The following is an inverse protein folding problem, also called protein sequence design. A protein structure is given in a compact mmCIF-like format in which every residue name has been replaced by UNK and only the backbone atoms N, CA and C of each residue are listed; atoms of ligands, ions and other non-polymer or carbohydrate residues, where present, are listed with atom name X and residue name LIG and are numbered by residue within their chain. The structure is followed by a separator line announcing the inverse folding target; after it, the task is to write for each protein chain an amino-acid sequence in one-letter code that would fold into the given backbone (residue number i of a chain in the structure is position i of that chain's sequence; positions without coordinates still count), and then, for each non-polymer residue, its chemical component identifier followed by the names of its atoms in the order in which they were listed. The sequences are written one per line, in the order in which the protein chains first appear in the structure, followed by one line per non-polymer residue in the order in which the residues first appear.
data_IF_409105601366
#
_entry.id   IF_409105601366
#
_cell.length_a   1.000
_cell.length_b   1.000
_cell.length_c   1.000
_cell.angle_alpha   90.00
_cell.angle_beta   90.00
_cell.angle_gamma   90.00
#
_symmetry.space_group_name_H-M   'P 1'
#
loop_
_entity.id
_entity.type
_entity.pdbx_description
1 polymer ?
#
# COMPACT_ATOMS: atom_id res chain seq x y z
N UNK A 1 8.84 37.78 -1.06
CA UNK A 1 10.20 37.98 -1.98
C UNK A 1 10.32 36.79 -2.23
N UNK A 2 10.06 35.96 -3.83
CA UNK A 2 10.41 34.39 -4.06
C UNK A 2 12.16 34.55 -3.85
N UNK A 3 12.73 33.17 -3.08
CA UNK A 3 13.89 32.69 -2.63
C UNK A 3 14.71 32.85 -4.27
N UNK A 4 15.37 33.36 -4.32
CA UNK A 4 16.44 33.14 -5.54
C UNK A 4 17.19 31.40 -5.21
N UNK A 5 16.53 30.66 -6.21
CA UNK A 5 17.13 29.58 -6.05
C UNK A 5 18.38 29.13 -7.07
N UNK A 6 19.65 28.70 -6.83
CA UNK A 6 20.39 27.96 -7.79
C UNK A 6 20.74 27.02 -7.34
N UNK A 7 21.16 26.05 -8.47
CA UNK A 7 21.14 24.71 -8.67
C UNK A 7 22.81 24.21 -8.96
N UNK A 8 23.87 23.83 -8.47
CA UNK A 8 24.90 23.33 -8.23
C UNK A 8 25.18 22.01 -9.33
N UNK A 9 25.02 21.83 -10.54
CA UNK A 9 25.55 20.64 -11.20
C UNK A 9 27.27 20.54 -10.56
N UNK A 10 28.00 19.40 -10.61
CA UNK A 10 28.65 18.68 -10.36
C UNK A 10 29.43 17.84 -10.56
N UNK A 11 30.20 17.18 -11.35
CA UNK A 11 31.10 16.11 -11.34
C UNK A 11 31.54 15.22 -10.37
N UNK A 12 31.01 13.94 -9.70
CA UNK A 12 31.82 13.17 -9.15
C UNK A 12 30.65 12.58 -8.05
N UNK A 13 30.91 11.29 -7.65
CA UNK A 13 30.19 11.01 -6.70
C UNK A 13 29.69 11.19 -5.41
N UNK A 14 29.58 10.82 -4.37
CA UNK A 14 29.24 11.22 -3.04
C UNK A 14 29.91 11.47 -2.10
N UNK A 15 31.10 11.55 -2.85
CA UNK A 15 32.42 12.39 -1.77
C UNK A 15 32.48 13.59 -2.24
N UNK A 16 32.35 13.99 -3.66
CA UNK A 16 32.21 15.77 -4.34
C UNK A 16 31.02 16.23 -3.47
N UNK A 17 30.05 15.69 -3.72
CA UNK A 17 28.63 16.40 -3.25
C UNK A 17 28.89 16.74 -1.79
N UNK A 18 29.52 15.99 -1.07
CA UNK A 18 29.66 16.04 0.58
C UNK A 18 30.91 17.30 0.69
N UNK A 19 31.61 17.06 0.13
CA UNK A 19 32.67 18.17 0.04
C UNK A 19 32.31 19.42 -0.20
N UNK A 20 31.73 19.64 -0.80
CA UNK A 20 30.81 20.86 -1.58
C UNK A 20 29.77 21.33 -0.25
N UNK A 21 29.26 20.22 0.20
CA UNK A 21 27.99 20.78 0.59
C UNK A 21 28.69 21.60 2.20
N UNK A 22 29.85 20.60 2.46
CA UNK A 22 31.26 21.39 3.76
C UNK A 22 31.67 22.59 3.11
N UNK A 23 32.03 22.79 2.24
CA UNK A 23 32.85 24.04 1.87
C UNK A 23 31.64 25.38 1.85
N UNK A 24 30.65 24.87 1.48
CA UNK A 24 29.21 25.88 1.78
C UNK A 24 28.63 26.26 2.93
N UNK A 25 28.90 24.86 4.11
CA UNK A 25 28.78 25.76 5.26
C UNK A 25 29.99 26.12 6.10
N UNK A 26 30.87 26.06 5.70
CA UNK A 26 32.27 26.82 5.94
C UNK A 26 31.61 28.57 5.55
N UNK A 27 31.22 29.09 4.39
CA UNK A 27 30.78 30.19 3.87
C UNK A 27 29.82 30.21 4.56
N UNK A 28 28.84 29.89 5.72
CA UNK A 28 27.70 29.98 6.56
C UNK A 28 26.59 29.65 5.80
N UNK A 29 26.90 28.99 4.87
CA UNK A 29 24.87 28.41 4.45
C UNK A 29 25.00 27.32 4.83
N UNK A 30 23.76 27.04 5.59
CA UNK A 30 22.87 26.19 6.48
C UNK A 30 22.20 24.99 5.93
N UNK A 31 22.99 23.86 5.76
CA UNK A 31 22.63 22.78 5.03
C UNK A 31 21.41 22.20 5.84
N UNK A 32 20.25 22.09 5.30
CA UNK A 32 18.99 21.38 5.49
C UNK A 32 18.42 19.86 4.61
N UNK A 33 17.55 19.34 5.60
CA UNK A 33 17.16 18.40 4.68
C UNK A 33 16.15 18.47 3.58
N UNK A 34 15.91 17.62 2.42
CA UNK A 34 14.86 17.93 1.47
C UNK A 34 13.47 18.70 2.17
N UNK A 35 12.73 18.12 2.75
CA UNK A 35 11.62 18.81 3.32
C UNK A 35 11.76 20.14 3.96
N UNK A 36 12.95 20.83 4.47
CA UNK A 36 12.92 22.36 4.76
C UNK A 36 13.37 22.76 3.50
N UNK A 37 14.04 21.99 2.50
CA UNK A 37 14.63 22.79 1.35
C UNK A 37 12.92 23.17 0.22
N UNK A 38 11.78 22.54 -0.17
CA UNK A 38 10.86 22.55 -0.35
C UNK A 38 9.84 23.39 0.16
N UNK A 39 9.92 23.62 1.79
CA UNK A 39 9.10 24.54 2.33
C UNK A 39 9.89 25.75 2.17
N UNK A 40 11.42 25.94 1.83
CA UNK A 40 12.35 27.06 1.63
C UNK A 40 11.62 27.57 0.01
N UNK A 41 11.55 27.33 -0.69
CA UNK A 41 10.93 27.46 -2.04
C UNK A 41 9.58 27.39 -2.48
N UNK A 42 8.84 27.67 -1.20
CA UNK A 42 7.48 27.75 -0.99
C UNK A 42 6.46 26.80 -1.99
N UNK A 43 7.26 25.16 -1.81
CA UNK A 43 6.09 24.00 -2.48
C UNK A 43 5.36 23.58 -0.59
N UNK A 44 4.20 23.64 -1.45
CA UNK A 44 3.38 22.91 -0.18
C UNK A 44 3.67 21.50 0.60
N UNK A 45 2.85 21.72 1.25
CA UNK A 45 2.91 20.46 2.59
C UNK A 45 2.73 19.16 1.44
N UNK A 46 1.28 18.92 1.04
CA UNK A 46 1.12 18.40 -0.12
C UNK A 46 1.87 17.65 -1.28
N UNK A 47 2.18 18.61 -1.96
CA UNK A 47 3.42 18.91 -3.49
C UNK A 47 4.71 17.78 -2.78
N UNK A 48 5.41 18.38 -1.29
CA UNK A 48 6.22 18.01 -1.02
C UNK A 48 6.39 16.66 -0.71
N UNK A 49 4.96 16.26 -0.03
CA UNK A 49 4.71 14.69 0.11
C UNK A 49 4.96 13.77 -0.91
N UNK A 50 4.17 14.38 -2.18
CA UNK A 50 3.71 13.66 -2.74
C UNK A 50 5.08 13.56 -3.88
N UNK A 51 6.04 14.20 -3.50
CA UNK A 51 7.39 14.28 -5.21
C UNK A 51 7.87 13.44 -3.93
N UNK A 52 8.42 13.02 -2.69
CA UNK A 52 8.91 12.24 -1.99
C UNK A 52 8.20 10.74 -2.42
N UNK A 53 6.77 10.36 -2.70
CA UNK A 53 6.33 8.93 -3.02
C UNK A 53 7.01 9.01 -4.61
N UNK A 54 6.48 9.89 -5.47
CA UNK A 54 7.33 10.17 -6.44
C UNK A 54 8.61 9.80 -7.03
N UNK A 55 9.49 10.18 -6.27
CA UNK A 55 11.08 9.62 -6.37
C UNK A 55 11.16 8.42 -5.44
N UNK A 56 10.55 7.88 -5.15
CA UNK A 56 10.37 6.06 -4.94
C UNK A 56 9.88 5.34 -5.25
N UNK A 57 8.86 5.55 -6.35
CA UNK A 57 7.47 4.93 -6.56
C UNK A 57 8.07 3.78 -7.31
N UNK A 58 7.48 2.39 -6.60
CA UNK A 58 8.56 1.48 -7.16
C UNK A 58 7.74 0.79 -8.86
N UNK A 59 6.29 1.28 -8.92
CA UNK A 59 5.33 0.99 -11.00
C UNK A 59 4.99 2.39 -10.52
N UNK A 60 4.66 1.97 -12.11
CA UNK A 60 4.28 3.40 -12.80
C UNK A 60 2.92 3.99 -12.86
N UNK A 61 2.14 2.58 -11.48
CA UNK A 61 0.63 3.40 -11.36
C UNK A 61 0.82 4.22 -9.62
N UNK A 62 1.68 3.65 -8.84
CA UNK A 62 2.12 4.74 -7.97
C UNK A 62 2.98 5.97 -8.69
N UNK A 63 3.26 6.06 -9.38
CA UNK A 63 3.67 7.47 -9.91
C UNK A 63 3.24 7.98 -10.52
N UNK A 64 2.00 7.56 -11.31
CA UNK A 64 1.82 8.40 -12.04
C UNK A 64 0.29 8.99 -10.76
N UNK A 65 -0.38 8.89 -9.55
CA UNK A 65 -1.30 8.90 -8.77
C UNK A 65 -0.03 9.77 -8.06
N UNK A 66 1.21 9.45 -7.72
CA UNK A 66 1.87 10.71 -7.04
C UNK A 66 1.98 11.79 -7.62
N UNK A 67 2.16 11.58 -9.20
CA UNK A 67 2.55 13.13 -9.70
C UNK A 67 0.72 13.92 -10.10
N UNK A 68 -0.56 13.24 -9.89
CA UNK A 68 -1.77 13.85 -10.25
C UNK A 68 -1.29 14.61 -8.17
N UNK A 69 -1.22 13.95 -7.47
CA UNK A 69 -1.12 14.97 -5.68
C UNK A 69 -0.34 16.00 -6.60
N UNK A 70 0.94 15.68 -6.75
CA UNK A 70 2.10 16.87 -7.03
C UNK A 70 1.72 17.87 -7.87
N UNK A 71 0.76 17.85 -9.19
CA UNK A 71 -0.07 18.70 -9.59
C UNK A 71 -1.19 18.99 -9.05
N UNK A 72 -1.57 18.90 -7.47
CA UNK A 72 -2.75 19.50 -7.35
C UNK A 72 -3.92 18.97 -6.64
N UNK A 73 -4.21 17.77 -7.20
CA UNK A 73 -5.56 17.07 -7.20
C UNK A 73 -5.94 17.06 -5.86
N UNK A 74 -5.44 16.49 -4.80
CA UNK A 74 -5.76 16.39 -3.54
C UNK A 74 -6.30 18.26 -3.00
N UNK A 75 -5.11 19.13 -3.32
CA UNK A 75 -5.10 20.14 -2.73
C UNK A 75 -6.56 20.78 -3.61
N UNK A 76 -6.86 20.92 -5.04
CA UNK A 76 -8.29 21.09 -5.34
C UNK A 76 -9.09 20.58 -4.63
N UNK A 77 -8.83 18.68 -4.45
CA UNK A 77 -9.98 18.48 -3.58
C UNK A 77 -10.55 19.14 -2.29
N UNK A 78 -9.77 19.14 -1.74
CA UNK A 78 -9.87 20.44 -0.06
C UNK A 78 -10.37 21.82 -0.73
N UNK A 79 -9.76 22.52 -1.63
CA UNK A 79 -10.02 23.31 -1.95
C UNK A 79 -11.63 23.37 -2.02
N UNK A 80 -11.91 22.60 -3.21
CA UNK A 80 -13.17 22.53 -3.33
C UNK A 80 -14.31 22.55 -2.32
N UNK A 81 -14.05 21.67 -0.86
CA UNK A 81 -14.43 21.08 -0.10
C UNK A 81 -14.74 22.65 0.83
N UNK A 82 -13.91 23.34 1.01
CA UNK A 82 -13.72 24.65 1.76
C UNK A 82 -15.17 25.55 1.43
N UNK A 83 -14.39 25.48 0.19
CA UNK A 83 -15.80 26.49 -0.99
C UNK A 83 -17.02 26.08 -0.50
N UNK A 84 -17.32 24.69 -1.07
CA UNK A 84 -18.86 23.90 -0.42
C UNK A 84 -19.46 24.57 0.72
N UNK A 85 -18.29 24.35 1.99
CA UNK A 85 -18.74 24.79 3.64
C UNK A 85 -19.02 26.06 3.58
N UNK A 86 -17.90 27.08 2.97
CA UNK A 86 -18.75 28.59 2.80
C UNK A 86 -19.57 28.63 1.54
N UNK A 87 -19.82 28.61 1.10
CA UNK A 87 -21.49 28.45 0.18
C UNK A 87 -22.70 27.96 1.28
N UNK A 88 -22.72 27.36 2.61
CA UNK A 88 -23.77 26.67 3.10
C UNK A 88 -23.75 25.61 2.56
N UNK A 89 -23.34 24.80 1.65
CA UNK A 89 -23.43 23.70 1.31
C UNK A 89 -22.52 22.03 2.50
N UNK A 90 -23.01 22.37 3.70
CA UNK A 90 -22.55 21.42 5.03
C UNK A 90 -22.37 19.82 4.03
N UNK A 91 -24.11 19.21 3.80
CA UNK A 91 -24.41 17.90 3.28
C UNK A 91 -23.34 17.68 2.14
N UNK A 92 -23.06 18.73 1.08
CA UNK A 92 -22.25 18.19 -0.39
C UNK A 92 -20.68 18.09 -0.04
N UNK A 93 -20.04 19.12 1.18
CA UNK A 93 -18.79 19.05 1.69
C UNK A 93 -18.58 17.92 2.46
N UNK A 94 -19.77 17.09 3.27
CA UNK A 94 -19.39 15.88 4.10
C UNK A 94 -19.66 14.78 2.95
N UNK A 95 -20.23 14.91 1.85
CA UNK A 95 -20.76 13.34 1.23
C UNK A 95 -18.89 13.42 0.43
N UNK A 96 -17.97 14.81 -0.28
CA UNK A 96 -17.33 14.81 -0.59
C UNK A 96 -16.35 14.21 -0.06
N UNK A 97 -16.18 15.03 1.48
CA UNK A 97 -15.12 14.43 2.76
C UNK A 97 -15.38 12.94 2.99
N UNK A 98 -16.25 12.74 2.72
CA UNK A 98 -16.47 10.60 2.60
C UNK A 98 -15.79 10.49 1.37
N UNK A 99 -16.08 10.58 0.37
CA UNK A 99 -15.83 10.36 -1.11
C UNK A 99 -13.75 10.06 -1.21
N UNK A 100 -13.55 11.31 -0.37
CA UNK A 100 -11.98 11.75 -0.46
C UNK A 100 -11.38 10.80 0.84
N UNK A 101 -11.81 10.56 1.82
CA UNK A 101 -11.68 9.26 2.93
C UNK A 101 -11.83 7.85 2.73
N UNK A 102 -12.63 7.78 1.53
CA UNK A 102 -12.86 6.20 1.15
C UNK A 102 -11.56 5.96 0.33
N UNK A 103 -11.19 6.58 -0.10
CA UNK A 103 -9.70 6.38 -0.69
C UNK A 103 -8.31 6.60 0.10
N UNK A 104 -8.35 7.07 1.09
CA UNK A 104 -7.18 7.28 2.10
C UNK A 104 -6.52 5.57 2.16
N UNK A 105 -6.98 4.57 1.82
CA UNK A 105 -6.46 3.28 2.21
C UNK A 105 -5.74 2.78 0.77
N UNK A 106 -6.07 3.30 -0.45
CA UNK A 106 -5.20 3.34 -1.71
C UNK A 106 -4.08 4.56 -1.37
N UNK A 107 -4.27 5.15 -0.63
CA UNK A 107 -3.34 6.37 -0.86
C UNK A 107 -1.97 6.58 0.17
N UNK A 108 -2.42 5.89 1.48
CA UNK A 108 -1.31 4.97 2.75
C UNK A 108 -0.69 4.36 1.64
N UNK A 109 -0.95 3.16 0.92
CA UNK A 109 -0.23 2.08 -0.38
C UNK A 109 0.41 2.87 -1.28
N UNK A 110 0.37 4.02 -1.62
CA UNK A 110 1.69 4.26 -2.30
C UNK A 110 2.64 4.54 -2.02
N UNK A 111 3.33 4.89 -0.70
CA UNK A 111 4.89 5.19 -0.43
C UNK A 111 4.85 3.11 0.37
N UNK A 112 3.69 2.72 1.08
CA UNK A 112 4.39 1.59 1.66
C UNK A 112 3.45 0.09 0.31
N UNK A 113 4.15 -0.57 0.65
CA UNK A 113 3.75 -1.86 -0.29
C UNK A 113 2.07 -2.32 1.16
N UNK A 114 1.45 -3.10 -0.57
CA UNK A 114 0.39 -3.85 0.12
C UNK A 114 1.12 -5.40 0.36
N UNK A 115 0.54 -5.54 1.84
CA UNK A 115 1.01 -6.92 2.55
C UNK A 115 0.17 -7.68 2.18
N UNK A 116 0.88 -8.54 1.92
CA UNK A 116 -0.08 -9.78 0.82
C UNK A 116 0.49 -11.47 1.60
N UNK A 117 -0.38 -12.05 2.37
CA UNK A 117 0.43 -13.30 3.04
C UNK A 117 0.03 -14.38 2.57
N UNK A 118 1.00 -15.63 2.51
CA UNK A 118 0.29 -16.55 1.64
C UNK A 118 0.20 -17.50 3.30
N UNK A 119 -0.65 -18.18 3.01
CA UNK A 119 -1.16 -19.05 4.33
C UNK A 119 -1.55 -20.46 3.63
N UNK A 120 -1.50 -21.90 4.60
CA UNK A 120 -1.90 -23.05 4.11
C UNK A 120 -1.01 -24.17 4.65
N UNK A 121 -1.42 -25.32 4.74
CA UNK A 121 -0.87 -26.93 5.30
C UNK A 121 1.03 -26.66 4.63
N UNK A 122 1.76 -27.34 5.04
CA UNK A 122 2.58 -28.23 4.58
C UNK A 122 2.61 -28.30 3.28
N UNK A 123 2.97 -28.43 1.78
CA UNK A 123 2.96 -29.24 0.66
C UNK A 123 2.12 -28.53 -0.42
N UNK A 124 1.20 -27.50 0.24
CA UNK A 124 0.14 -26.94 -0.71
C UNK A 124 0.31 -26.16 -1.68
N UNK A 125 1.77 -26.16 -1.96
CA UNK A 125 2.40 -25.27 -2.75
C UNK A 125 2.19 -24.06 -2.83
N UNK A 126 2.36 -23.25 -1.62
CA UNK A 126 2.18 -21.54 -0.77
C UNK A 126 3.96 -20.98 -1.64
N UNK A 127 4.91 -22.26 -1.83
CA UNK A 127 6.56 -21.65 -2.27
C UNK A 127 6.54 -21.29 -3.68
N UNK A 128 5.77 -22.23 -4.52
CA UNK A 128 5.66 -22.35 -6.03
C UNK A 128 4.24 -21.86 -6.38
N UNK A 129 3.82 -21.14 -5.57
CA UNK A 129 2.32 -20.25 -5.86
C UNK A 129 3.64 -19.01 -5.90
N UNK A 130 3.78 -18.39 -5.15
CA UNK A 130 4.39 -16.81 -4.26
C UNK A 130 5.51 -17.03 -5.59
N UNK A 131 6.22 -17.87 -6.16
CA UNK A 131 7.53 -17.76 -7.36
C UNK A 131 6.66 -17.80 -8.81
N UNK A 132 5.04 -18.26 -8.87
CA UNK A 132 4.86 -17.92 -9.76
C UNK A 132 3.99 -16.21 -9.95
N UNK A 133 3.80 -16.00 -8.86
CA UNK A 133 3.34 -14.80 -8.63
C UNK A 133 4.38 -13.36 -8.91
N UNK A 134 5.57 -13.50 -8.49
CA UNK A 134 7.11 -13.10 -8.36
C UNK A 134 7.49 -13.45 -9.94
N UNK A 135 6.84 -14.26 -10.67
CA UNK A 135 7.19 -14.45 -12.33
C UNK A 135 6.52 -14.12 -13.32
N UNK A 136 5.34 -13.58 -12.74
CA UNK A 136 4.19 -13.09 -13.40
C UNK A 136 4.23 -11.28 -13.56
N UNK A 137 4.48 -11.29 -15.13
CA UNK A 137 4.69 -9.89 -15.42
C UNK A 137 5.66 -8.83 -15.36
N UNK A 138 6.89 -9.56 -14.53
CA UNK A 138 8.17 -8.76 -14.41
C UNK A 138 7.87 -8.11 -12.87
N UNK A 139 7.71 -8.82 -11.86
CA UNK A 139 8.27 -8.27 -10.43
C UNK A 139 9.81 -7.34 -11.23
N UNK A 140 9.97 -5.97 -10.15
CA UNK A 140 11.09 -6.20 -10.31
C UNK A 140 11.46 -6.56 -8.55
N UNK A 141 11.82 -7.29 -8.27
CA UNK A 141 12.61 -8.22 -6.90
C UNK A 141 13.45 -6.99 -6.42
N UNK A 142 13.07 -6.13 -5.68
CA UNK A 142 14.13 -5.03 -4.67
C UNK A 142 14.68 -5.98 -3.51
N UNK A 143 16.07 -6.69 -3.86
CA UNK A 143 16.17 -7.10 -2.69
C UNK A 143 16.80 -5.99 -1.66
N UNK A 144 15.95 -6.43 -0.49
CA UNK A 144 16.81 -4.83 0.68
C UNK A 144 17.72 -5.85 1.69
N UNK A 145 18.73 -6.03 1.36
CA UNK A 145 19.91 -7.09 2.17
C UNK A 145 19.62 -6.53 3.74
N UNK A 146 19.12 -7.73 4.56
CA UNK A 146 19.02 -7.38 6.25
C UNK A 146 18.32 -7.93 6.77
N UNK A 147 17.90 -9.26 6.62
CA UNK A 147 17.06 -9.46 7.95
C UNK A 147 17.03 -10.94 7.81
N UNK A 148 17.63 -11.35 8.87
CA UNK A 148 18.08 -12.87 9.24
C UNK A 148 16.92 -13.71 9.63
N UNK A 149 16.91 -14.94 9.00
CA UNK A 149 15.67 -16.21 9.14
C UNK A 149 14.56 -15.52 10.13
N UNK A 150 13.32 -15.53 9.64
CA UNK A 150 12.47 -17.14 9.41
C UNK A 150 11.14 -16.04 8.44
N UNK A 151 11.21 -15.18 7.35
CA UNK A 151 10.18 -14.89 6.45
C UNK A 151 10.89 -14.93 5.29
N UNK A 152 10.16 -15.46 3.75
CA UNK A 152 10.83 -15.37 2.70
C UNK A 152 9.96 -14.15 2.26
N UNK A 153 10.21 -12.45 2.09
CA UNK A 153 9.44 -11.56 1.72
C UNK A 153 9.58 -11.39 0.58
N UNK A 154 8.63 -10.74 -0.52
CA UNK A 154 9.51 -10.60 -1.69
C UNK A 154 8.42 -9.45 -2.00
N UNK A 155 9.20 -8.09 -2.84
CA UNK A 155 8.12 -7.26 -3.29
C UNK A 155 8.07 -7.25 -4.58
N UNK A 156 6.72 -6.74 -5.35
CA UNK A 156 6.41 -7.00 -6.60
C UNK A 156 5.34 -6.27 -6.76
N UNK A 157 5.15 -6.08 -7.85
CA UNK A 157 3.46 -5.06 -8.72
C UNK A 157 2.67 -6.70 -8.83
N UNK A 158 1.36 -6.26 -8.41
CA UNK A 158 0.45 -7.00 -8.77
C UNK A 158 -0.53 -5.78 -9.63
N UNK A 159 -0.96 -6.35 -10.84
CA UNK A 159 -1.60 -5.23 -11.89
C UNK A 159 -1.20 -3.32 -11.35
N UNK A 160 0.12 -3.76 -11.03
CA UNK A 160 0.34 -2.35 -10.61
C UNK A 160 0.65 -1.49 -9.43
N UNK A 161 -0.29 -2.45 -8.33
CA UNK A 161 -0.04 -1.88 -7.28
C UNK A 161 1.38 -2.49 -6.36
N UNK A 162 1.93 -1.77 -5.44
CA UNK A 162 3.50 -2.42 -5.20
C UNK A 162 2.74 -3.84 -4.07
N UNK A 163 3.33 -4.37 -3.86
CA UNK A 163 2.86 -5.10 -3.33
C UNK A 163 3.82 -6.04 -2.44
N UNK A 164 4.11 -6.08 -1.48
CA UNK A 164 5.44 -7.41 -0.61
C UNK A 164 4.63 -9.02 0.13
N UNK A 165 4.88 -9.53 -1.02
CA UNK A 165 4.34 -11.29 -0.78
C UNK A 165 5.35 -11.26 0.35
N UNK A 166 4.87 -12.30 1.52
CA UNK A 166 5.08 -13.34 2.25
C UNK A 166 4.72 -14.54 2.93
N UNK A 167 5.82 -15.73 3.07
CA UNK A 167 5.24 -17.07 3.07
C UNK A 167 5.36 -17.39 4.62
N UNK A 168 4.23 -17.95 5.10
CA UNK A 168 4.29 -18.06 6.62
C UNK A 168 4.41 -19.81 6.28
N UNK A 169 5.38 -20.48 7.07
CA UNK A 169 5.84 -21.30 7.84
C UNK A 169 4.49 -22.18 8.12
N UNK A 170 4.10 -22.86 7.20
CA UNK A 170 2.64 -23.62 7.67
C UNK A 170 1.76 -23.37 8.96
N UNK A 171 0.53 -23.11 8.80
CA UNK A 171 -0.48 -23.14 10.25
C UNK A 171 -0.86 -24.65 10.60
N UNK A 172 -0.06 -24.94 11.65
CA UNK A 172 -0.49 -26.28 12.36
C UNK A 172 -0.29 -26.45 13.64
N UNK A 173 -1.13 -26.53 14.37
CA UNK A 173 -0.96 -26.69 15.91
C UNK A 173 0.49 -28.16 16.03
N UNK A 174 0.88 -27.73 16.71
CA UNK A 174 2.68 -28.54 16.59
C UNK A 174 3.05 -28.81 18.49
N UNK A 175 3.34 -29.52 18.21
CA UNK A 175 3.68 -30.82 19.80
C UNK A 175 5.16 -30.03 20.27
N UNK A 176 5.74 -29.62 19.18
CA UNK A 176 7.42 -29.14 19.78
C UNK A 176 7.91 -27.63 19.67
N UNK A 177 8.52 -27.34 20.99
CA UNK A 177 8.74 -25.78 20.92
C UNK A 177 8.51 -24.64 19.91
N UNK A 178 9.54 -25.76 19.11
CA UNK A 178 10.26 -24.71 17.37
C UNK A 178 9.16 -24.81 16.31
N UNK A 179 7.88 -25.60 16.91
CA UNK A 179 7.16 -25.29 15.85
C UNK A 179 5.64 -24.85 15.88
N UNK A 180 5.36 -24.68 17.44
CA UNK A 180 4.68 -23.38 18.23
C UNK A 180 5.31 -21.95 18.24
N UNK A 181 6.65 -21.45 17.85
CA UNK A 181 7.12 -20.33 17.38
C UNK A 181 6.45 -20.20 16.37
N UNK A 182 6.63 -21.11 15.13
CA UNK A 182 6.59 -21.04 13.47
C UNK A 182 4.79 -20.33 13.36
N UNK A 183 3.42 -20.83 14.31
CA UNK A 183 2.28 -20.67 14.39
C UNK A 183 1.90 -19.52 15.10
N UNK A 184 2.91 -18.95 15.67
CA UNK A 184 2.64 -17.93 16.63
C UNK A 184 3.22 -16.99 15.41
N UNK A 185 4.69 -16.96 14.85
CA UNK A 185 5.24 -16.03 13.96
C UNK A 185 3.58 -15.88 12.65
N UNK A 186 3.25 -17.24 12.20
CA UNK A 186 2.16 -17.65 10.98
C UNK A 186 0.98 -16.57 11.21
N UNK A 187 0.24 -16.69 12.85
CA UNK A 187 -0.55 -15.50 12.83
C UNK A 187 -0.32 -14.29 12.92
N UNK A 188 0.92 -14.14 13.63
CA UNK A 188 1.25 -12.76 13.64
C UNK A 188 1.27 -11.51 12.21
N UNK A 189 1.71 -12.68 11.36
CA UNK A 189 2.43 -12.13 9.73
C UNK A 189 0.92 -12.01 9.22
N UNK A 190 -0.49 -12.98 9.29
CA UNK A 190 -1.58 -13.14 8.81
C UNK A 190 -2.54 -11.73 9.74
N UNK A 191 -2.39 -11.33 10.99
CA UNK A 191 -3.11 -10.31 11.18
C UNK A 191 -2.36 -9.08 11.12
N UNK A 192 -1.66 -8.96 10.19
CA UNK A 192 -1.19 -7.47 9.54
C UNK A 192 -1.18 -7.33 8.47
N UNK A 193 -1.77 -8.44 7.57
CA UNK A 193 -2.06 -8.81 5.97
C UNK A 193 -2.75 -7.97 5.76
N UNK A 194 -2.82 -7.26 4.93
CA UNK A 194 -4.05 -6.49 3.86
C UNK A 194 -4.76 -7.33 3.13
N UNK A 195 -4.36 -8.62 2.66
CA UNK A 195 -5.07 -9.77 2.19
C UNK A 195 -4.32 -10.75 2.42
N UNK A 196 -4.61 -11.84 2.61
CA UNK A 196 -4.40 -13.53 3.58
C UNK A 196 -4.95 -13.99 2.48
N UNK A 197 -4.38 -14.92 2.13
CA UNK A 197 -4.79 -16.13 0.51
C UNK A 197 -4.28 -17.30 1.43
N UNK A 198 -5.24 -18.38 1.50
CA UNK A 198 -5.14 -19.10 1.66
C UNK A 198 -5.36 -20.17 0.73
N UNK A 199 -4.20 -21.21 0.70
CA UNK A 199 -3.70 -22.03 -0.36
C UNK A 199 -4.25 -23.43 0.40
N UNK A 200 -4.58 -23.99 -0.73
CA UNK A 200 -5.12 -25.30 -0.36
C UNK A 200 -4.55 -26.66 -1.55
N UNK A 201 -4.79 -27.44 -1.15
CA UNK A 201 -4.37 -28.65 -2.89
C UNK A 201 -5.83 -28.81 -2.91
N UNK A 202 -6.08 -28.78 -4.39
CA UNK A 202 -6.79 -29.33 -4.67
C UNK A 202 -7.17 -30.91 -5.17
N UNK A 203 -5.49 -31.64 -5.36
CA UNK A 203 -5.59 -32.72 -5.25
C UNK A 203 -6.11 -33.65 -4.10
N UNK A 204 -6.10 -32.95 -2.81
CA UNK A 204 -6.43 -33.61 -1.83
C UNK A 204 -7.62 -33.77 -1.02
N UNK A 205 -7.73 -34.67 -0.23
CA UNK A 205 -8.92 -34.34 0.53
C UNK A 205 -8.83 -33.63 1.47
N UNK A 206 -9.97 -32.36 1.61
CA UNK A 206 -9.87 -31.55 2.87
C UNK A 206 -10.71 -32.04 4.19
N UNK A 207 -9.44 -31.20 5.10
CA UNK A 207 -9.08 -31.80 6.32
C UNK A 207 -10.19 -31.19 7.23
N UNK A 208 -10.48 -31.77 8.50
CA UNK A 208 -10.87 -30.71 9.67
C UNK A 208 -10.20 -29.34 10.03
N UNK A 209 -9.21 -29.24 9.93
CA UNK A 209 -7.99 -28.35 9.90
C UNK A 209 -8.28 -27.17 9.02
N UNK A 210 -8.64 -27.75 8.04
CA UNK A 210 -8.71 -26.79 6.73
C UNK A 210 -10.02 -25.93 7.03
N UNK A 211 -11.04 -26.33 7.45
CA UNK A 211 -12.51 -25.84 7.28
C UNK A 211 -12.05 -24.74 8.75
N UNK A 212 -11.47 -25.56 9.97
CA UNK A 212 -11.04 -24.68 11.16
C UNK A 212 -10.01 -23.13 10.56
N UNK A 213 -9.31 -23.73 10.47
CA UNK A 213 -8.05 -22.46 9.18
C UNK A 213 -9.37 -21.57 8.82
N UNK A 214 -10.11 -22.45 7.82
CA UNK A 214 -11.01 -21.06 7.25
C UNK A 214 -11.73 -20.15 7.71
N UNK A 215 -11.90 -20.97 8.52
CA UNK A 215 -13.16 -20.51 9.96
C UNK A 215 -12.74 -19.06 10.28
N UNK A 216 -11.36 -19.20 10.76
CA UNK A 216 -10.22 -18.53 11.21
C UNK A 216 -10.27 -16.98 10.62
N UNK A 217 -10.03 -17.44 9.53
CA UNK A 217 -9.49 -16.01 8.12
C UNK A 217 -10.98 -16.06 7.80
N UNK A 218 -12.25 -15.50 7.80
CA UNK A 218 -13.31 -15.59 6.89
C UNK A 218 -13.37 -14.76 5.70
N UNK A 219 -12.08 -13.49 6.19
CA UNK A 219 -11.87 -12.63 4.60
C UNK A 219 -10.81 -12.87 4.15
N UNK A 220 -10.55 -14.28 4.18
CA UNK A 220 -9.09 -14.98 3.12
C UNK A 220 -9.72 -14.95 1.77
N UNK A 221 -8.71 -14.94 0.66
CA UNK A 221 -9.32 -15.52 -0.32
C UNK A 221 -8.57 -16.74 -0.40
N UNK A 222 -9.38 -17.85 -0.77
CA UNK A 222 -9.05 -19.11 -0.97
C UNK A 222 -8.27 -19.31 -2.27
N UNK A 223 -7.15 -19.72 -2.40
CA UNK A 223 -6.47 -20.22 -3.39
C UNK A 223 -6.52 -21.63 -3.43
N UNK A 224 -7.45 -22.38 -4.37
CA UNK A 224 -7.00 -23.67 -4.53
C UNK A 224 -5.91 -24.16 -5.63
N UNK A 225 -4.84 -24.44 -5.01
CA UNK A 225 -4.06 -25.11 -6.22
C UNK A 225 -3.49 -25.97 -6.87
N UNK A 226 -3.19 -26.54 -7.84
CA UNK A 226 -2.85 -27.86 -8.28
C UNK A 226 -4.07 -27.93 -9.29
N UNK A 227 -4.68 -27.30 -9.60
CA UNK A 227 -6.33 -27.62 -10.39
C UNK A 227 -5.25 -28.19 -11.42
N UNK A 228 -4.46 -28.50 -12.25
CA UNK A 228 -3.70 -29.50 -13.16
C UNK A 228 -3.67 -31.31 -13.01
N UNK A 229 -3.93 -31.33 -11.59
CA UNK A 229 -4.06 -32.70 -10.73
C UNK A 229 -5.11 -33.17 -10.31
N UNK A 230 -6.07 -32.05 -10.68
CA UNK A 230 -6.79 -32.48 -9.86
C UNK A 230 -8.46 -33.25 -9.98
N UNK A 231 -8.92 -34.35 -9.22
CA UNK A 231 -9.90 -34.85 -10.04
C UNK A 231 -11.05 -34.92 -9.49
N UNK A 232 -11.50 -34.24 -8.30
CA UNK A 232 -12.88 -33.58 -8.14
C UNK A 232 -12.91 -32.38 -8.57
N UNK A 233 -14.50 -32.14 -8.33
CA UNK A 233 -14.97 -30.72 -9.16
C UNK A 233 -14.62 -29.72 -7.70
N UNK A 234 -14.89 -28.47 -8.01
CA UNK A 234 -15.17 -27.76 -7.25
C UNK A 234 -16.05 -26.46 -7.11
N UNK A 235 -16.60 -25.94 -5.77
CA UNK A 235 -17.62 -25.14 -5.88
C UNK A 235 -17.04 -23.57 -6.32
N UNK A 236 -17.72 -22.78 -7.28
CA UNK A 236 -17.37 -21.99 -7.43
C UNK A 236 -17.95 -20.68 -6.15
N UNK A 237 -16.88 -19.69 -5.77
CA UNK A 237 -17.14 -18.58 -4.94
C UNK A 237 -16.40 -17.11 -4.96
N UNK A 238 -17.43 -16.53 -4.94
CA UNK A 238 -16.19 -14.99 -4.76
C UNK A 238 -14.76 -15.01 -4.42
N UNK A 239 -14.84 -16.18 -3.13
CA UNK A 239 -13.62 -16.12 -2.49
C UNK A 239 -12.20 -17.26 -3.12
N UNK A 240 -13.23 -17.51 -3.58
CA UNK A 240 -12.04 -18.64 -4.20
C UNK A 240 -11.86 -18.84 -5.55
N UNK A 241 -10.19 -18.78 -5.66
CA UNK A 241 -9.86 -18.97 -6.63
C UNK A 241 -8.82 -19.96 -7.67
N UNK A 242 -9.51 -20.81 -8.13
CA UNK A 242 -8.26 -22.11 -9.08
C UNK A 242 -7.46 -21.71 -9.51
N UNK A 243 -6.08 -22.09 -9.22
CA UNK A 243 -4.83 -22.18 -9.93
C UNK A 243 -4.36 -22.98 -10.07
N UNK A 244 -3.21 -23.51 -11.11
CA UNK A 244 -1.81 -24.05 -10.91
C UNK A 244 -0.45 -23.57 -11.13
N UNK A 245 0.20 -23.35 -10.04
CA UNK A 245 1.24 -22.85 -9.95
C UNK A 245 2.62 -23.19 -10.75
N UNK A 246 2.23 -24.55 -11.02
CA UNK A 246 3.15 -25.20 -12.42
C UNK A 246 2.95 -25.07 -13.66
N UNK A 247 2.37 -24.85 -14.13
CA UNK A 247 1.41 -24.58 -14.94
C UNK A 247 1.16 -23.17 -15.40
N UNK A 248 1.03 -22.72 -14.30
CA UNK A 248 0.50 -20.72 -14.88
C UNK A 248 -1.16 -20.43 -14.79
N UNK A 249 -1.62 -22.22 -15.23
CA UNK A 249 -3.08 -21.55 -15.16
C UNK A 249 -3.80 -20.86 -13.87
N UNK A 250 -4.40 -20.06 -14.23
CA UNK A 250 -5.45 -19.45 -13.55
C UNK A 250 -4.50 -18.05 -12.36
N UNK A 251 -3.19 -18.00 -12.82
CA UNK A 251 -2.61 -16.98 -11.93
C UNK A 251 -2.63 -15.57 -12.56
N UNK A 252 -3.12 -15.14 -13.63
CA UNK A 252 -3.60 -13.65 -14.20
C UNK A 252 -4.97 -13.92 -13.55
N UNK A 253 -5.97 -14.79 -13.18
CA UNK A 253 -7.37 -14.27 -12.56
C UNK A 253 -6.92 -13.81 -10.73
N UNK A 254 -6.18 -14.86 -10.61
CA UNK A 254 -5.41 -14.55 -9.11
C UNK A 254 -4.86 -13.21 -8.85
N UNK A 255 -4.02 -12.46 -9.97
CA UNK A 255 -3.66 -11.14 -9.98
C UNK A 255 -4.86 -10.14 -9.88
N UNK A 256 -5.63 -10.25 -11.00
CA UNK A 256 -6.69 -9.99 -11.29
C UNK A 256 -7.85 -9.79 -9.45
N UNK A 257 -7.82 -10.60 -8.71
CA UNK A 257 -8.29 -10.84 -8.05
C UNK A 257 -8.02 -10.23 -6.81
N UNK A 258 -6.56 -10.39 -6.48
CA UNK A 258 -5.69 -9.81 -5.84
C UNK A 258 -5.80 -8.42 -5.75
N UNK A 259 -5.62 -7.35 -6.82
CA UNK A 259 -6.02 -6.77 -7.22
C UNK A 259 -7.22 -5.58 -6.83
N UNK A 260 -8.56 -5.92 -7.07
CA UNK A 260 -9.39 -6.11 -6.70
C UNK A 260 -9.37 -5.79 -5.47
N UNK A 261 -9.40 -6.61 -4.87
CA UNK A 261 -9.55 -7.45 -2.84
C UNK A 261 -8.99 -6.22 -2.58
N UNK A 262 -7.95 -5.30 -3.01
CA UNK A 262 -6.69 -4.91 -2.33
C UNK A 262 -7.10 -3.67 -2.81
N UNK A 263 -7.56 -2.74 -3.66
CA UNK A 263 -7.56 -1.76 -3.85
C UNK A 263 -9.04 -1.19 -4.64
N UNK A 264 -10.51 -1.85 -4.06
CA UNK A 264 -11.58 -1.85 -5.29
C UNK A 264 -11.79 -0.56 -6.18
N UNK A 265 -11.51 0.19 -5.37
CA UNK A 265 -12.07 2.17 -6.08
C UNK A 265 -10.62 2.58 -5.67
N UNK A 266 -9.55 2.38 -6.88
CA UNK A 266 -8.42 2.99 -7.15
C UNK A 266 -9.20 4.36 -7.43
N UNK A 267 -7.89 5.80 -7.37
CA UNK A 267 -8.08 6.84 -7.95
C UNK A 267 -8.02 6.89 -9.57
N UNK A 268 -8.74 7.28 -10.23
CA UNK A 268 -9.05 7.80 -11.33
C UNK A 268 -7.46 8.37 -11.80
N UNK A 269 -7.72 9.00 -13.50
CA UNK A 269 -6.25 9.96 -13.43
C UNK A 269 -6.98 11.24 -12.90
N UNK A 270 -6.32 12.34 -12.44
CA UNK A 270 -6.53 13.52 -12.04
C UNK A 270 -7.25 13.62 -10.85
N UNK A 271 -7.73 12.30 -10.02
CA UNK A 271 -8.13 12.28 -8.98
C UNK A 271 -7.30 12.19 -7.61
N UNK A 272 -8.15 12.90 -6.64
CA UNK A 272 -7.42 12.96 -5.12
C UNK A 272 -7.91 11.60 -4.73
N UNK A 273 -6.67 11.49 -3.94
CA UNK A 273 -6.18 10.46 -2.51
C UNK A 273 -5.25 10.92 -1.33
N UNK A 274 -6.05 11.19 -0.08
CA UNK A 274 -4.77 11.15 0.64
C UNK A 274 -4.12 10.26 1.00
N UNK A 275 -2.96 10.38 1.07
CA UNK A 275 -1.85 9.79 1.06
C UNK A 275 -0.22 9.54 2.12
N UNK A 276 -0.33 10.30 3.33
CA UNK A 276 -0.31 10.25 4.34
C UNK A 276 -1.09 10.35 5.70
N UNK A 277 -0.39 9.55 6.66
CA UNK A 277 -1.35 9.55 7.96
C UNK A 277 -1.83 10.60 8.67
N UNK A 278 -1.10 11.90 8.59
CA UNK A 278 -1.45 13.25 8.59
C UNK A 278 -2.35 13.77 8.23
N UNK A 279 -2.45 13.68 7.03
CA UNK A 279 -3.59 14.04 5.80
C UNK A 279 -5.15 13.30 6.56
N UNK A 280 -4.84 12.14 6.26
CA UNK A 280 -6.23 11.24 6.38
C UNK A 280 -7.16 11.59 7.82
N UNK A 281 -5.89 11.78 9.27
CA UNK A 281 -5.93 12.13 10.43
C UNK A 281 -6.88 13.43 10.29
N UNK A 282 -6.26 14.67 9.87
CA UNK A 282 -7.19 15.84 9.60
C UNK A 282 -8.01 15.82 8.77
N UNK A 283 -8.29 14.94 7.69
CA UNK A 283 -9.67 14.93 6.86
C UNK A 283 -10.63 14.36 7.73
N UNK A 284 -10.10 13.54 8.09
CA UNK A 284 -11.73 12.78 9.22
C UNK A 284 -11.96 13.59 10.58
N UNK A 285 -11.08 14.50 10.62
CA UNK A 285 -11.35 15.26 12.34
C UNK A 285 -12.39 16.49 11.26
N UNK A 286 -11.58 16.65 10.19
CA UNK A 286 -12.82 18.24 9.73
C UNK A 286 -14.13 17.56 9.16
N UNK A 287 -14.40 16.07 9.18
CA UNK A 287 -15.58 15.84 8.67
C UNK A 287 -16.38 15.56 10.16
N UNK A 288 -15.72 15.31 10.99
CA UNK A 288 -16.51 14.78 12.33
C UNK A 288 -17.10 16.02 13.18
N UNK A 289 -15.95 17.42 12.78
CA UNK A 289 -16.28 19.10 13.07
C UNK A 289 -17.52 19.10 12.18
N UNK A 290 -17.57 18.92 11.04
CA UNK A 290 -18.72 19.54 10.18
C UNK A 290 -20.30 18.69 10.65
N UNK A 291 -20.12 17.49 10.73
CA UNK A 291 -21.33 16.56 11.41
C UNK A 291 -22.07 16.93 12.54
N UNK A 292 -21.13 18.03 13.42
CA UNK A 292 -21.41 18.67 14.87
C UNK A 292 -21.84 20.01 14.32
N UNK A 293 -23.01 20.03 14.78
CA UNK A 293 -24.30 21.58 14.50
C UNK A 293 -23.29 23.09 14.75
N UNK A 294 -22.02 23.26 14.77
CA UNK A 294 -21.81 24.27 16.02
C UNK A 294 -20.48 24.31 15.28
N UNK A 295 -19.84 23.48 14.77
CA UNK A 295 -17.90 23.11 14.23
C UNK A 295 -17.91 23.44 12.88
N UNK A 296 -18.41 24.26 11.85
CA UNK A 296 -18.09 24.41 10.75
C UNK A 296 -16.83 25.15 10.50
N UNK A 297 -16.95 26.32 11.39
CA UNK A 297 -15.55 27.24 11.25
C UNK A 297 -14.28 26.45 11.86
N UNK A 298 -14.58 25.49 12.54
CA UNK A 298 -13.62 24.43 13.04
C UNK A 298 -12.78 23.47 12.46
N UNK A 299 -14.27 23.12 11.41
CA UNK A 299 -13.15 22.12 10.04
C UNK A 299 -12.75 22.63 9.08
N UNK A 300 -13.30 23.63 8.88
CA UNK A 300 -12.82 25.15 7.85
C UNK A 300 -11.68 25.09 8.06
N UNK A 301 -11.07 25.55 9.77
CA UNK A 301 -9.48 25.45 9.71
C UNK A 301 -8.48 24.43 9.88
N UNK A 302 -9.36 23.13 10.05
CA UNK A 302 -8.50 21.91 9.54
C UNK A 302 -8.12 21.81 9.16
N UNK A 303 -9.20 21.79 7.28
CA UNK A 303 -8.77 21.77 5.77
C UNK A 303 -7.71 22.95 5.28
N UNK A 304 -8.24 24.32 6.13
CA UNK A 304 -7.19 25.26 5.60
C UNK A 304 -6.05 24.90 5.40
N UNK A 305 -5.66 24.01 6.91
CA UNK A 305 -4.02 23.92 7.21
C UNK A 305 -3.64 23.02 6.77
N UNK A 306 -4.02 22.21 6.13
CA UNK A 306 -3.18 21.55 4.68
C UNK A 306 -2.96 21.88 3.43
N UNK A 307 -3.65 22.92 3.38
CA UNK A 307 -3.44 24.09 2.34
C UNK A 307 -1.92 25.01 2.18
N UNK A 308 -1.89 24.78 3.44
CA UNK A 308 -0.30 25.43 3.47
C UNK A 308 1.09 24.65 3.71
#
# INVERSE_FOLDING_TARGET
MAASVWELHCHGGRVVAQALLAALSQQGCRIVDWNEACRLTGESAIATAARQILANARTARVALVALDQWHGALADAIASIIAAMDAGGALQADARLAALLARSNFGLHLGDPWRVVLAGRPNVGKSSLMNALLGFERAIVFDQPGTTRDVVTAQTAVDGLPVALSDTAGLRPAGDAIEQQGVALARAQAATADLLLFVEDASATPTADDAVLAAEYPNATIVLNKVDVASRPWEASERLVPVSAKTGEGIADLVRHISRRLAPDPPGPGEAAPFTAAQCTSLAEARRLLRSESNAPAARAVLAALLQ
#
